data_IF_064865342371
#
_entry.id   IF_064865342371
#
_cell.length_a   1.000
_cell.length_b   1.000
_cell.length_c   1.000
_cell.angle_alpha   90.00
_cell.angle_beta   90.00
_cell.angle_gamma   90.00
#
_symmetry.space_group_name_H-M   'P 1'
#
loop_
_entity.id
_entity.type
_entity.pdbx_description
1 polymer ?
#
# COMPACT_ATOMS: atom_id res chain seq x y z
N UNK A 1 39.15 2.03 -14.34
CA UNK A 1 37.85 1.39 -13.82
C UNK A 1 37.15 2.05 -12.84
N UNK A 2 37.64 3.02 -12.07
CA UNK A 2 37.33 3.90 -10.85
C UNK A 2 36.33 4.30 -10.87
N UNK A 3 36.44 5.42 -12.11
CA UNK A 3 35.26 6.45 -12.57
C UNK A 3 34.25 6.09 -12.73
N UNK A 4 33.64 4.63 -12.99
CA UNK A 4 32.06 3.97 -13.67
C UNK A 4 31.63 4.00 -12.31
N UNK A 5 32.03 3.44 -11.39
CA UNK A 5 31.24 3.34 -10.66
C UNK A 5 30.74 4.21 -9.40
N UNK A 6 31.90 5.16 -9.31
CA UNK A 6 31.63 6.62 -8.54
C UNK A 6 29.93 7.80 -8.95
N UNK A 7 30.36 7.17 -10.46
CA UNK A 7 29.25 7.79 -11.20
C UNK A 7 27.60 7.20 -11.09
N UNK A 8 27.40 5.89 -11.57
CA UNK A 8 26.18 5.11 -11.11
C UNK A 8 26.03 5.24 -9.88
N UNK A 9 26.52 5.07 -8.35
CA UNK A 9 26.64 5.37 -7.32
C UNK A 9 25.90 6.68 -6.92
N UNK A 10 26.34 7.60 -7.29
CA UNK A 10 25.98 9.00 -7.53
C UNK A 10 24.06 9.30 -8.25
N UNK A 11 24.45 8.83 -8.77
CA UNK A 11 22.62 8.67 -9.97
C UNK A 11 21.66 7.34 -9.26
N UNK A 12 22.24 6.54 -8.45
CA UNK A 12 21.30 5.75 -7.30
C UNK A 12 20.68 6.90 -6.69
N UNK A 13 21.76 7.49 -5.48
CA UNK A 13 21.46 8.34 -4.51
C UNK A 13 20.96 9.40 -4.99
N UNK A 14 21.06 10.22 -5.98
CA UNK A 14 20.35 11.37 -6.43
C UNK A 14 18.60 10.84 -6.88
N UNK A 15 18.21 9.30 -7.17
CA UNK A 15 17.31 8.81 -7.87
C UNK A 15 16.40 8.51 -5.96
N UNK A 16 17.07 7.86 -5.14
CA UNK A 16 16.64 7.66 -3.56
C UNK A 16 16.10 8.93 -3.46
N UNK A 17 16.76 9.79 -3.45
CA UNK A 17 16.43 11.46 -2.96
C UNK A 17 14.91 12.11 -3.40
N UNK A 18 14.68 11.57 -4.52
CA UNK A 18 13.31 12.39 -5.29
C UNK A 18 12.07 11.29 -4.81
N UNK A 19 12.46 9.92 -3.91
CA UNK A 19 11.47 9.09 -3.88
C UNK A 19 11.40 8.89 -2.34
N UNK A 20 10.41 9.23 -1.21
CA UNK A 20 10.46 8.73 0.17
C UNK A 20 9.12 7.96 0.20
N UNK A 21 9.24 7.65 1.32
CA UNK A 21 8.12 6.79 1.98
C UNK A 21 7.99 7.23 3.62
N UNK A 22 7.17 7.64 4.68
CA UNK A 22 7.09 7.81 5.94
C UNK A 22 5.50 7.32 6.41
N UNK A 23 5.82 6.67 7.53
CA UNK A 23 4.54 6.52 8.06
C UNK A 23 4.17 7.39 9.31
N UNK A 24 3.07 7.50 9.76
CA UNK A 24 2.26 8.37 10.59
C UNK A 24 0.89 7.45 11.34
N UNK A 25 0.99 7.61 12.64
CA UNK A 25 -0.42 7.14 13.20
C UNK A 25 -1.22 8.32 13.46
N UNK A 26 -2.17 8.35 13.05
CA UNK A 26 -3.31 9.17 13.31
C UNK A 26 -4.46 8.74 14.24
N UNK A 27 -4.66 7.61 14.69
CA UNK A 27 -5.07 7.11 15.62
C UNK A 27 -4.30 5.86 16.65
N UNK A 28 -4.50 5.52 17.60
CA UNK A 28 -3.54 4.37 18.54
C UNK A 28 -3.66 3.19 17.77
N UNK A 29 -4.64 2.69 16.73
CA UNK A 29 -4.74 1.45 16.14
C UNK A 29 -4.39 1.57 14.72
N UNK A 30 -3.89 2.62 14.17
CA UNK A 30 -4.11 3.05 13.08
C UNK A 30 -2.95 4.05 12.56
N UNK A 31 -2.52 3.48 11.30
CA UNK A 31 -1.42 4.95 11.06
C UNK A 31 -1.48 4.29 9.32
N UNK A 32 -1.14 5.33 8.74
CA UNK A 32 -0.94 5.65 7.13
C UNK A 32 0.62 5.56 6.86
N UNK A 33 0.87 4.90 5.92
CA UNK A 33 2.15 5.06 4.93
C UNK A 33 2.08 5.75 3.67
N UNK A 34 2.74 7.01 3.85
CA UNK A 34 2.69 7.94 2.44
C UNK A 34 3.76 7.67 1.68
N UNK A 35 3.91 7.25 0.69
CA UNK A 35 4.13 7.22 -0.61
C UNK A 35 5.07 8.45 -0.98
N UNK A 36 5.48 9.25 -1.00
CA UNK A 36 5.71 10.77 -1.90
C UNK A 36 6.89 10.96 -3.09
N UNK A 37 6.40 11.26 -3.86
CA UNK A 37 7.08 11.57 -5.64
C UNK A 37 7.13 12.61 -5.69
N UNK A 38 7.93 13.24 -5.46
CA UNK A 38 8.55 14.87 -5.23
C UNK A 38 8.77 15.10 -6.59
N UNK A 39 9.35 13.54 -7.68
CA UNK A 39 9.41 14.52 -9.19
C UNK A 39 8.69 14.59 -10.44
N UNK A 40 7.34 13.71 -10.00
CA UNK A 40 5.93 13.93 -10.51
C UNK A 40 4.95 14.96 -10.55
N UNK A 41 5.44 15.45 -12.16
CA UNK A 41 5.13 16.39 -12.67
C UNK A 41 3.88 16.70 -13.21
N UNK A 42 3.14 15.74 -13.77
CA UNK A 42 2.02 15.63 -13.59
C UNK A 42 1.12 14.36 -13.10
N UNK A 43 -0.24 14.98 -12.82
CA UNK A 43 -1.06 13.60 -12.39
C UNK A 43 -2.30 13.67 -13.45
N UNK A 44 -2.44 12.33 -14.44
CA UNK A 44 -3.27 12.52 -15.30
C UNK A 44 -2.39 12.79 -16.84
N UNK A 45 -3.40 13.16 -18.07
CA UNK A 45 -2.69 14.17 -18.88
C UNK A 45 -2.63 15.72 -18.35
N UNK A 46 -4.34 15.83 -17.75
CA UNK A 46 -4.19 17.02 -17.69
C UNK A 46 -3.95 18.12 -16.14
N UNK A 47 -3.50 17.34 -15.46
CA UNK A 47 -2.84 17.96 -14.18
C UNK A 47 -1.19 17.99 -14.21
N UNK A 48 -0.88 19.51 -14.29
CA UNK A 48 0.76 19.62 -13.74
C UNK A 48 0.57 19.87 -12.58
N UNK A 49 2.06 19.50 -11.67
CA UNK A 49 1.71 19.05 -10.16
C UNK A 49 3.36 19.86 -10.18
N UNK A 50 3.13 21.15 -9.17
CA UNK A 50 4.18 21.87 -8.46
C UNK A 50 5.40 20.91 -8.07
N UNK A 51 4.71 20.29 -6.89
CA UNK A 51 5.34 19.93 -6.01
C UNK A 51 5.22 18.21 -5.82
N UNK A 52 5.00 17.30 -6.78
CA UNK A 52 5.08 16.28 -7.14
C UNK A 52 3.81 15.76 -6.42
N UNK A 53 3.31 14.46 -5.98
CA UNK A 53 2.33 13.70 -5.58
C UNK A 53 2.38 12.91 -4.22
N UNK A 54 1.65 12.43 -4.09
CA UNK A 54 1.56 10.80 -2.20
C UNK A 54 0.22 9.86 -2.84
N UNK A 55 0.94 8.79 -2.28
CA UNK A 55 0.20 7.49 -3.03
C UNK A 55 0.18 7.08 -1.40
N UNK A 56 -0.97 6.82 -0.81
CA UNK A 56 -1.66 6.15 0.50
C UNK A 56 -2.11 5.21 0.48
N UNK A 57 -1.62 4.62 1.69
CA UNK A 57 -2.34 3.12 2.33
C UNK A 57 -2.47 3.60 3.24
N UNK A 58 -3.04 2.48 4.09
CA UNK A 58 -3.61 2.71 6.02
C UNK A 58 -3.61 1.52 6.33
N UNK A 59 -2.76 0.94 7.84
CA UNK A 59 -3.11 0.13 8.33
C UNK A 59 -4.13 0.27 9.48
N UNK A 60 -4.86 -0.77 10.01
CA UNK A 60 -6.28 -0.98 10.53
C UNK A 60 -5.56 -1.87 11.71
N UNK A 61 -5.72 -1.80 12.88
CA UNK A 61 -5.28 -2.96 13.67
C UNK A 61 -6.64 -3.15 14.70
N UNK A 62 -7.42 -4.31 14.46
CA UNK A 62 -7.93 -4.30 15.28
C UNK A 62 -8.06 -6.03 15.60
N UNK A 63 -8.77 -6.63 16.24
CA UNK A 63 -8.65 -8.31 16.07
C UNK A 63 -7.65 -9.03 14.71
N UNK A 64 -8.75 -8.33 13.53
CA UNK A 64 -7.52 -8.57 12.29
C UNK A 64 -7.04 -7.14 11.75
N UNK A 65 -5.88 -7.59 11.20
CA UNK A 65 -4.90 -6.61 10.45
C UNK A 65 -5.70 -6.57 9.34
N UNK A 66 -5.89 -5.23 9.06
CA UNK A 66 -6.29 -4.79 7.57
C UNK A 66 -4.92 -3.41 6.79
N UNK A 67 -5.02 -3.84 5.89
CA UNK A 67 -4.29 -2.89 4.93
C UNK A 67 -5.01 -2.48 3.59
N UNK A 68 -5.24 -1.04 3.75
CA UNK A 68 -6.18 -0.38 2.69
C UNK A 68 -5.14 0.18 1.57
N UNK A 69 -5.35 -0.59 0.57
CA UNK A 69 -4.68 0.25 -0.28
C UNK A 69 -2.76 -0.36 -0.58
N UNK A 70 -2.27 -0.19 -1.52
CA UNK A 70 -0.64 -0.44 -1.79
C UNK A 70 0.13 1.51 -2.24
N UNK A 71 0.79 0.81 -2.83
CA UNK A 71 1.60 1.87 -3.52
C UNK A 71 2.06 1.66 -4.69
N UNK A 72 2.35 3.05 -5.78
CA UNK A 72 2.93 2.29 -7.00
C UNK A 72 4.39 1.31 -7.17
N UNK A 73 4.58 1.00 -7.88
CA UNK A 73 5.79 -0.50 -7.74
C UNK A 73 7.02 0.07 -7.61
N UNK A 74 7.27 1.58 -8.16
CA UNK A 74 8.45 2.24 -7.98
C UNK A 74 8.99 1.98 -6.60
N UNK A 75 8.33 2.24 -5.80
CA UNK A 75 8.52 2.63 -3.78
C UNK A 75 8.46 1.21 -3.41
N UNK A 76 8.29 -0.13 -3.69
CA UNK A 76 8.59 -1.37 -3.68
C UNK A 76 9.25 -1.35 -2.48
N UNK A 77 10.56 -1.17 -2.17
CA UNK A 77 11.94 -1.23 -1.52
C UNK A 77 11.38 -0.60 -0.20
N UNK A 78 11.24 0.66 -0.65
CA UNK A 78 10.39 1.56 0.75
C UNK A 78 9.70 1.63 1.11
N UNK A 79 8.45 0.56 0.66
CA UNK A 79 7.36 1.00 1.12
C UNK A 79 7.03 -0.52 1.78
N UNK A 80 7.59 -1.36 1.32
CA UNK A 80 7.96 -2.41 2.52
C UNK A 80 9.02 -2.52 3.93
N UNK A 81 10.05 -1.14 3.35
CA UNK A 81 10.60 -1.02 4.60
C UNK A 81 10.06 -0.60 5.26
N UNK A 82 9.21 0.32 4.94
CA UNK A 82 8.44 1.23 6.02
C UNK A 82 7.00 0.27 6.44
N UNK A 83 6.50 -0.62 6.18
CA UNK A 83 5.80 -1.32 5.89
C UNK A 83 5.90 -2.54 7.37
N UNK A 84 7.00 -2.93 7.73
CA UNK A 84 8.07 -3.59 8.12
C UNK A 84 8.11 -3.03 9.68
N UNK A 85 7.99 -1.52 9.55
CA UNK A 85 7.99 -0.72 10.78
C UNK A 85 6.80 -0.90 11.69
N UNK A 86 5.95 -1.12 10.52
CA UNK A 86 4.74 -0.82 11.47
C UNK A 86 3.78 -2.21 11.92
N UNK A 87 3.83 -3.34 11.06
CA UNK A 87 3.08 -4.49 10.93
C UNK A 87 4.11 -5.51 10.52
N UNK A 88 3.93 -6.49 11.02
CA UNK A 88 4.34 -8.25 10.20
C UNK A 88 3.41 -8.65 8.70
N UNK A 89 4.05 -8.28 7.94
CA UNK A 89 3.17 -8.54 7.31
C UNK A 89 2.51 -10.39 6.60
N UNK A 90 2.95 -11.08 7.48
CA UNK A 90 2.48 -12.45 8.03
C UNK A 90 1.34 -12.71 8.77
N UNK A 91 0.54 -11.03 9.19
CA UNK A 91 0.26 -11.30 10.17
C UNK A 91 -1.78 -10.61 9.89
N UNK A 92 -1.04 -9.86 8.24
CA UNK A 92 -1.87 -9.25 7.58
C UNK A 92 -3.07 -10.53 7.06
N UNK A 93 -4.43 -9.85 7.53
CA UNK A 93 -5.68 -10.32 7.44
C UNK A 93 -6.22 -10.08 5.89
N UNK A 94 -6.41 -8.88 6.09
CA UNK A 94 -7.06 -8.64 4.77
C UNK A 94 -6.16 -7.30 3.86
N UNK A 95 -6.56 -7.52 2.92
CA UNK A 95 -6.06 -6.12 1.93
C UNK A 95 -7.43 -5.58 0.79
N UNK A 96 -7.70 -4.95 1.21
CA UNK A 96 -8.71 -3.92 1.07
C UNK A 96 -8.17 -3.26 -0.54
N UNK A 97 -9.07 -3.19 -1.46
CA UNK A 97 -8.66 -1.95 -2.47
C UNK A 97 -9.97 -1.31 -3.16
N UNK A 98 -9.42 -0.26 -2.58
CA UNK A 98 -10.46 1.37 -2.82
C UNK A 98 -10.41 1.77 -4.18
N UNK A 99 -8.80 1.31 -4.72
CA UNK A 99 -9.20 2.21 -6.60
C UNK A 99 -7.83 0.87 -7.07
N UNK A 100 -8.50 0.95 -8.10
CA UNK A 100 -7.05 -0.38 -9.16
C UNK A 100 -6.19 0.56 -10.00
N UNK A 101 -6.16 1.58 -9.40
CA UNK A 101 -5.15 2.26 -10.55
C UNK A 101 -3.29 1.81 -9.67
N UNK A 102 -2.74 2.19 -10.92
CA UNK A 102 -1.31 1.45 -10.12
C UNK A 102 -0.55 2.32 -8.79
N UNK A 103 -0.97 3.15 -8.78
CA UNK A 103 -0.76 3.76 -7.39
C UNK A 103 -1.53 3.65 -5.95
N UNK A 104 -2.53 3.04 -6.13
CA UNK A 104 -3.22 2.18 -5.08
C UNK A 104 -2.68 0.65 -4.98
N UNK A 105 -2.83 -0.35 -6.61
CA UNK A 105 -2.42 -1.43 -6.41
C UNK A 105 -1.48 -2.24 -7.11
N UNK A 106 -0.60 -1.07 -7.07
CA UNK A 106 0.77 -1.61 -7.33
C UNK A 106 1.68 -2.53 -7.16
N UNK A 107 1.49 -2.59 -5.69
CA UNK A 107 2.41 -3.75 -4.76
C UNK A 107 1.41 -5.00 -4.14
N UNK A 108 0.43 -4.92 -4.32
CA UNK A 108 -0.83 -5.87 -4.20
C UNK A 108 -0.20 -7.40 -5.00
N UNK A 109 0.46 -7.36 -5.34
CA UNK A 109 1.41 -8.80 -5.81
C UNK A 109 2.44 -9.28 -5.09
N UNK A 110 2.91 -8.46 -5.24
CA UNK A 110 4.22 -8.45 -4.05
C UNK A 110 4.09 -8.60 -2.74
N UNK A 111 3.07 -8.19 -1.82
CA UNK A 111 2.22 -8.66 -0.91
C UNK A 111 1.97 -9.75 -0.50
N UNK A 112 1.12 -10.69 -1.41
CA UNK A 112 0.65 -11.61 -1.24
C UNK A 112 1.77 -12.53 -1.57
N UNK A 113 2.65 -12.41 -2.43
CA UNK A 113 4.00 -13.25 -2.16
C UNK A 113 4.68 -13.30 -1.03
N UNK A 114 4.52 -12.38 -0.34
CA UNK A 114 5.22 -12.36 1.26
C UNK A 114 3.86 -13.59 1.91
N UNK A 115 2.49 -13.32 1.88
CA UNK A 115 1.65 -13.81 2.31
C UNK A 115 0.54 -14.21 1.75
N UNK A 116 0.41 -15.58 1.16
CA UNK A 116 -0.68 -16.44 0.71
C UNK A 116 -1.92 -16.37 1.21
N UNK A 117 -1.93 -15.63 2.59
CA UNK A 117 -3.36 -15.93 3.73
C UNK A 117 -3.99 -14.82 3.81
N UNK A 118 -3.82 -13.74 2.55
CA UNK A 118 -4.48 -12.43 2.45
C UNK A 118 -5.45 -12.28 1.78
N UNK A 119 -6.67 -11.65 2.55
CA UNK A 119 -7.77 -12.30 1.47
C UNK A 119 -7.97 -10.67 0.84
N UNK A 120 -7.70 -10.61 -0.18
CA UNK A 120 -8.06 -9.77 -0.95
C UNK A 120 -9.85 -8.63 -1.14
N UNK A 121 -9.94 -7.59 -0.37
CA UNK A 121 -11.30 -7.37 -0.08
C UNK A 121 -11.74 -6.25 -1.62
N UNK A 122 -13.07 -6.18 -1.92
CA UNK A 122 -12.97 -5.01 -2.93
C UNK A 122 -14.70 -5.14 -3.82
N UNK A 123 -14.96 -4.40 -4.49
CA UNK A 123 -15.86 -4.93 -5.23
C UNK A 123 -15.65 -5.74 -6.66
N UNK A 124 -16.64 -6.27 -6.75
CA UNK A 124 -16.86 -7.42 -7.82
C UNK A 124 -15.40 -6.91 -9.37
N UNK A 125 -15.82 -5.80 -9.41
CA UNK A 125 -15.08 -5.33 -10.76
C UNK A 125 -13.77 -5.41 -10.13
N UNK A 126 -13.54 -4.76 -8.76
CA UNK A 126 -12.17 -4.35 -8.44
C UNK A 126 -11.47 -5.73 -8.47
N UNK A 127 -12.33 -6.50 -7.78
CA UNK A 127 -11.52 -8.17 -7.65
C UNK A 127 -10.77 -8.58 -8.95
N UNK A 128 -11.75 -8.32 -10.17
CA UNK A 128 -11.49 -8.88 -11.57
C UNK A 128 -10.72 -8.08 -12.28
N UNK A 129 -10.22 -6.75 -11.88
CA UNK A 129 -9.19 -5.71 -12.10
C UNK A 129 -7.72 -6.38 -11.91
N UNK A 130 -7.87 -6.76 -9.90
CA UNK A 130 -6.68 -7.46 -9.88
C UNK A 130 -6.32 -8.62 -10.17
N UNK A 131 -7.51 -9.40 -10.48
CA UNK A 131 -6.66 -10.70 -11.00
C UNK A 131 -6.09 -10.47 -12.51
N UNK A 132 -6.88 -9.51 -13.14
CA UNK A 132 -6.46 -9.70 -14.28
C UNK A 132 -4.60 -8.85 -14.43
N UNK A 133 -4.48 -7.90 -13.32
CA UNK A 133 -3.09 -7.17 -13.53
C UNK A 133 -2.11 -7.95 -12.28
N UNK A 134 -2.60 -9.55 -11.90
CA UNK A 134 -1.70 -9.57 -10.42
C UNK A 134 -1.33 -11.68 -11.40
N UNK A 135 -0.87 -11.86 -11.39
CA UNK A 135 -0.68 -13.40 -12.16
C UNK A 135 -0.76 -14.46 -10.46
N UNK A 136 -0.89 -13.99 -9.23
CA UNK A 136 -0.91 -14.90 -8.35
C UNK A 136 -2.30 -15.09 -7.79
N UNK A 137 -2.85 -16.16 -7.20
CA UNK A 137 -3.87 -16.54 -7.22
C UNK A 137 -4.17 -16.51 -5.55
N UNK A 138 -5.52 -15.54 -5.35
CA UNK A 138 -5.22 -15.11 -3.97
C UNK A 138 -6.67 -15.13 -3.51
N UNK A 139 -7.28 -15.37 -1.93
CA UNK A 139 -8.33 -15.18 -1.54
C UNK A 139 -9.12 -13.84 -1.97
N UNK A 140 -10.52 -13.67 -2.18
CA UNK A 140 -11.19 -12.99 -2.23
C UNK A 140 -12.40 -13.05 -1.25
N UNK A 141 -12.78 -11.76 -1.06
CA UNK A 141 -14.09 -10.97 -0.63
C UNK A 141 -14.72 -9.84 -1.09
N UNK A 142 -15.98 -10.20 -2.33
CA UNK A 142 -16.51 -9.73 -2.30
C UNK A 142 -17.31 -8.60 -1.86
N UNK A 143 -17.36 -7.58 -1.72
CA UNK A 143 -18.41 -6.31 -1.05
C UNK A 143 -19.07 -5.71 -1.86
N UNK A 144 -20.39 -4.92 -1.58
CA UNK A 144 -20.78 -3.94 -1.92
C UNK A 144 -21.26 -2.77 -0.62
N UNK A 145 -21.20 -1.38 -1.69
CA UNK A 145 -21.46 -0.06 -1.10
C UNK A 145 -22.21 -0.30 -0.13
N UNK A 146 -22.13 0.44 1.35
CA UNK A 146 -23.14 -0.17 2.77
C UNK A 146 -23.04 -1.16 3.38
N UNK A 147 -22.01 -2.52 3.02
CA UNK A 147 -21.75 -3.30 3.75
C UNK A 147 -20.63 -2.92 4.52
N UNK A 148 -20.26 -3.61 5.67
CA UNK A 148 -19.14 -3.35 7.12
C UNK A 148 -18.18 -4.69 6.97
N UNK A 149 -17.12 -4.14 6.76
CA UNK A 149 -15.72 -5.31 7.29
C UNK A 149 -15.59 -5.11 8.39
N UNK A 150 -16.06 -6.15 9.50
CA UNK A 150 -15.61 -6.08 11.12
C UNK A 150 -14.14 -6.88 11.23
N UNK A 151 -13.43 -5.67 12.12
CA UNK A 151 -11.51 -6.66 12.10
C UNK A 151 -11.77 -6.65 13.69
N UNK A 152 -13.39 -6.58 14.16
CA UNK A 152 -12.98 -7.03 15.56
C UNK A 152 -12.24 -5.89 16.46
N UNK A 153 -12.22 -6.47 17.93
CA UNK A 153 -11.70 -5.30 18.93
C UNK A 153 -9.94 -5.54 19.18
N UNK A 154 -9.21 -4.27 18.80
CA UNK A 154 -8.30 -4.37 19.33
C UNK A 154 -7.54 -5.01 20.79
N UNK A 155 -7.39 -5.91 20.92
CA UNK A 155 -6.89 -6.17 22.09
C UNK A 155 -6.12 -5.34 23.26
N UNK A 156 -5.46 -4.00 22.39
CA UNK A 156 -4.45 -3.26 23.12
C UNK A 156 -5.22 -2.14 23.66
N UNK A 157 -5.77 -1.89 22.67
CA UNK A 157 -6.91 -0.32 22.62
C UNK A 157 -8.13 -0.43 23.44
N UNK A 158 -8.55 -1.73 23.08
CA UNK A 158 -9.99 -2.23 23.51
C UNK A 158 -11.19 -1.28 22.37
N UNK A 159 -10.51 -0.78 21.48
CA UNK A 159 -11.55 -0.78 20.24
C UNK A 159 -11.90 -1.15 19.15
N UNK A 160 -13.47 -1.60 18.83
CA UNK A 160 -13.46 -2.08 17.39
C UNK A 160 -13.67 -1.63 16.19
N UNK A 161 -13.32 -2.25 14.87
CA UNK A 161 -12.88 -1.36 13.90
C UNK A 161 -13.89 -2.36 12.95
N UNK A 162 -14.96 -1.27 12.41
CA UNK A 162 -15.27 -1.80 11.15
C UNK A 162 -14.87 -0.79 10.14
N UNK A 163 -15.04 -1.40 8.69
CA UNK A 163 -14.39 -0.54 7.58
C UNK A 163 -15.91 -0.86 6.66
N UNK A 164 -16.54 0.64 6.13
CA UNK A 164 -17.54 0.67 5.35
C UNK A 164 -16.86 0.21 3.55
#
# INVERSE_FOLDING_TARGET
MLASAQTSNSKLAQINNKLTVQSQNFADDSCAIRSLDWDRSRFDIEFGLRNGTTYNSFIIKGEKLAIIDTSHAKFEELWFEELLKEVNPQEVDYLITSHTEPDHSGLIGNLLELNKNITVVGSKLALKFIEDQIHVPFKRLEVKSGEFLNLGTNPNSGLEHNIE
#
